data_IF_745635790464
#
_entry.id   IF_745635790464
#
_cell.length_a   1.000
_cell.length_b   1.000
_cell.length_c   1.000
_cell.angle_alpha   90.00
_cell.angle_beta   90.00
_cell.angle_gamma   90.00
#
_symmetry.space_group_name_H-M   'P 1'
#
loop_
_entity.id
_entity.type
_entity.pdbx_description
1 polymer ?
#
# COMPACT_ATOMS: atom_id res chain seq x y z
N UNK A 1 -0.80 -6.49 18.07
CA UNK A 1 0.61 -6.24 18.46
C UNK A 1 0.66 -4.72 18.17
N UNK A 2 0.14 -4.59 16.93
CA UNK A 2 0.01 -2.99 16.25
C UNK A 2 -0.77 -2.01 16.95
N UNK A 3 -1.99 -2.52 17.70
CA UNK A 3 -2.74 -1.82 19.13
C UNK A 3 -1.40 -1.04 19.97
N UNK A 4 -0.50 -2.16 20.63
CA UNK A 4 0.57 -2.49 21.59
C UNK A 4 1.55 -1.06 21.35
N UNK A 5 1.91 -0.69 19.95
CA UNK A 5 2.86 0.27 19.36
C UNK A 5 2.22 1.70 19.37
N UNK A 6 1.16 1.87 19.44
CA UNK A 6 0.18 3.01 18.91
C UNK A 6 0.55 4.22 20.31
N UNK A 7 0.82 3.88 21.27
CA UNK A 7 1.51 4.78 22.42
C UNK A 7 2.74 5.29 22.13
N UNK A 8 3.34 4.43 21.52
CA UNK A 8 5.07 5.26 21.67
C UNK A 8 5.02 5.47 20.03
N UNK A 9 4.76 4.78 18.67
CA UNK A 9 4.56 5.40 17.62
C UNK A 9 3.97 6.07 16.94
N UNK A 10 2.62 6.50 17.36
CA UNK A 10 1.57 7.64 16.94
C UNK A 10 2.62 8.66 16.50
N UNK A 11 2.38 9.02 15.18
CA UNK A 11 2.82 10.08 14.52
C UNK A 11 3.83 10.22 14.39
N UNK A 12 4.86 9.32 14.61
CA UNK A 12 6.43 8.75 14.45
C UNK A 12 7.11 8.14 13.36
N UNK A 13 6.40 7.51 12.46
CA UNK A 13 6.60 6.23 11.44
C UNK A 13 7.00 7.67 10.27
N UNK A 14 7.99 7.79 9.39
CA UNK A 14 8.12 8.47 8.42
C UNK A 14 7.99 7.20 6.78
N UNK A 15 7.85 6.37 7.28
CA UNK A 15 7.59 5.00 5.86
C UNK A 15 7.56 4.28 6.36
N UNK A 16 6.04 3.81 5.69
CA UNK A 16 5.81 1.54 6.43
C UNK A 16 5.74 1.49 4.81
N UNK A 17 6.01 0.01 4.79
CA UNK A 17 5.98 -0.71 3.84
C UNK A 17 5.31 -1.99 4.24
N UNK A 18 4.45 -2.45 3.82
CA UNK A 18 3.79 -3.83 4.07
C UNK A 18 2.95 -4.47 2.09
N UNK A 19 3.50 -5.94 2.85
CA UNK A 19 3.19 -6.88 1.95
C UNK A 19 2.23 -8.15 2.27
N UNK A 20 1.27 -7.48 2.19
CA UNK A 20 0.27 -8.16 2.79
C UNK A 20 0.03 -10.07 2.17
N UNK A 21 -0.67 -10.70 2.68
CA UNK A 21 -1.39 -11.91 1.80
C UNK A 21 -2.12 -11.27 0.56
N UNK A 22 -1.77 -12.00 -0.69
CA UNK A 22 -2.79 -11.78 -2.21
C UNK A 22 -3.70 -12.18 -2.10
N UNK A 23 -4.32 -12.73 -1.28
CA UNK A 23 -5.48 -13.80 -1.57
C UNK A 23 -5.96 -14.22 -2.91
N UNK A 24 -4.82 -15.24 -2.82
CA UNK A 24 -4.80 -16.42 -4.37
C UNK A 24 -5.47 -17.59 -3.84
N UNK A 25 -6.04 -17.54 -2.77
CA UNK A 25 -7.12 -18.81 -2.61
C UNK A 25 -6.16 -20.08 -1.45
N UNK A 26 -5.28 -19.90 -1.45
CA UNK A 26 -4.51 -20.17 -0.94
C UNK A 26 -3.93 -19.88 0.43
N UNK A 27 -3.86 -18.42 0.57
CA UNK A 27 -3.12 -17.84 0.98
C UNK A 27 -4.12 -17.66 3.10
N UNK A 28 -3.45 -17.60 4.24
CA UNK A 28 -3.97 -17.51 5.48
C UNK A 28 -4.39 -15.92 5.41
N UNK A 29 -5.69 -16.42 5.71
CA UNK A 29 -6.15 -14.39 6.57
C UNK A 29 -6.54 -14.94 7.94
N UNK A 30 -6.54 -13.59 8.64
CA UNK A 30 -6.89 -13.46 10.44
C UNK A 30 -8.44 -13.78 10.18
N UNK A 31 -9.04 -15.06 10.68
CA UNK A 31 -10.83 -14.61 11.61
C UNK A 31 -10.89 -13.53 12.02
N UNK A 32 -10.79 -12.69 12.34
CA UNK A 32 -11.30 -11.20 12.66
C UNK A 32 -12.73 -10.91 12.28
N UNK A 33 -13.44 -11.59 13.11
CA UNK A 33 -14.74 -11.22 13.52
C UNK A 33 -15.10 -10.24 14.31
N UNK A 34 -15.30 -9.11 13.35
CA UNK A 34 -16.23 -7.63 13.54
C UNK A 34 -17.72 -8.04 13.80
N UNK A 35 -18.12 -8.74 13.36
CA UNK A 35 -19.56 -9.12 14.51
C UNK A 35 -19.97 -9.59 15.61
N UNK A 36 -18.75 -9.50 16.36
CA UNK A 36 -18.86 -9.23 18.40
C UNK A 36 -19.26 -7.80 18.82
N UNK A 37 -20.58 -8.26 19.33
CA UNK A 37 -21.07 -7.07 20.15
C UNK A 37 -20.23 -6.47 20.85
N UNK A 38 -20.10 -5.08 21.15
CA UNK A 38 -19.35 -4.08 21.97
C UNK A 38 -19.00 -5.22 23.67
N UNK A 39 -20.32 -6.19 24.24
CA UNK A 39 -20.23 -6.54 25.12
C UNK A 39 -19.52 -7.68 25.53
N UNK A 40 -19.39 -8.64 24.16
CA UNK A 40 -18.57 -10.00 24.27
C UNK A 40 -16.88 -9.64 23.76
N UNK A 41 -16.84 -7.97 22.82
CA UNK A 41 -15.16 -7.91 23.41
C UNK A 41 -14.63 -7.31 24.53
N UNK A 42 -15.28 -6.98 25.28
CA UNK A 42 -15.22 -6.10 26.58
C UNK A 42 -14.86 -7.81 27.52
N UNK A 43 -15.66 -9.04 27.40
CA UNK A 43 -15.69 -10.05 27.88
C UNK A 43 -14.76 -10.57 27.51
N UNK A 44 -14.47 -11.16 26.17
CA UNK A 44 -12.99 -11.35 25.54
C UNK A 44 -11.84 -10.82 25.87
N UNK A 45 -11.57 -9.85 25.81
CA UNK A 45 -10.53 -8.97 25.95
C UNK A 45 -9.75 -8.86 27.75
N UNK A 46 -10.08 -9.39 28.58
CA UNK A 46 -9.33 -9.48 29.63
C UNK A 46 -9.17 -10.97 30.08
N UNK A 47 -9.36 -12.17 29.04
CA UNK A 47 -9.07 -13.70 29.34
C UNK A 47 -7.79 -14.54 28.46
N UNK A 48 -7.66 -13.73 27.18
CA UNK A 48 -6.81 -14.42 26.14
C UNK A 48 -5.91 -13.94 25.51
N UNK A 49 -4.83 -13.76 26.48
CA UNK A 49 -3.29 -13.05 25.70
C UNK A 49 -2.78 -14.45 25.07
N UNK A 50 -3.29 -15.72 25.44
CA UNK A 50 -2.60 -16.91 24.76
C UNK A 50 -3.44 -17.34 23.07
N UNK A 51 -4.34 -16.57 22.71
CA UNK A 51 -4.77 -17.81 21.72
C UNK A 51 -4.34 -16.76 20.52
N UNK A 52 -3.87 -16.54 20.14
CA UNK A 52 -3.49 -15.49 18.81
C UNK A 52 -4.30 -16.12 17.58
N UNK A 53 -5.13 -15.19 17.36
CA UNK A 53 -6.17 -15.10 16.26
C UNK A 53 -5.46 -16.34 15.15
N UNK A 54 -6.63 -17.35 14.68
CA UNK A 54 -6.48 -18.48 14.21
C UNK A 54 -6.35 -18.19 13.01
N UNK A 55 -4.82 -18.49 12.11
CA UNK A 55 -5.40 -18.29 10.28
C UNK A 55 -6.07 -19.38 9.77
N UNK A 56 -6.95 -18.70 9.12
CA UNK A 56 -8.16 -19.84 8.27
C UNK A 56 -7.18 -19.92 6.50
N UNK A 57 -7.54 -20.76 6.43
CA UNK A 57 -7.12 -20.44 4.18
C UNK A 57 -8.74 -20.36 3.84
N UNK A 58 -8.21 -18.49 3.43
CA UNK A 58 -9.40 -18.05 2.57
C UNK A 58 -9.27 -18.35 1.07
N UNK A 59 -10.26 -19.46 0.62
CA UNK A 59 -10.19 -20.23 -0.57
C UNK A 59 -11.72 -19.41 -1.10
N UNK A 60 -11.19 -19.44 -2.69
CA UNK A 60 -12.49 -18.65 -3.35
C UNK A 60 -14.00 -19.66 -3.51
N UNK A 61 -13.93 -20.51 -2.92
CA UNK A 61 -15.45 -21.39 -2.88
C UNK A 61 -16.19 -20.30 -1.72
N UNK A 62 -15.10 -19.66 -1.06
CA UNK A 62 -16.15 -19.21 0.60
C UNK A 62 -16.49 -18.01 -0.16
N UNK A 63 -18.26 -17.99 -0.64
CA UNK A 63 -18.61 -16.87 -0.52
C UNK A 63 -18.35 -15.10 0.12
N UNK A 64 -17.41 -14.91 1.03
CA UNK A 64 -16.90 -13.87 1.91
C UNK A 64 -15.01 -13.78 0.78
N UNK A 65 -15.28 -14.48 0.30
CA UNK A 65 -13.72 -14.36 0.04
C UNK A 65 -12.92 -13.02 -0.33
N UNK A 66 -13.23 -11.70 -0.81
CA UNK A 66 -12.68 -10.58 -0.67
C UNK A 66 -13.17 -10.20 0.45
N UNK A 67 -14.49 -10.06 1.13
CA UNK A 67 -14.83 -9.83 2.42
C UNK A 67 -13.91 -10.06 3.81
N UNK A 68 -13.60 -11.53 3.51
CA UNK A 68 -12.85 -11.83 4.89
C UNK A 68 -11.30 -11.04 4.27
N UNK A 69 -10.91 -10.95 3.73
CA UNK A 69 -9.47 -10.33 3.04
C UNK A 69 -9.41 -8.67 3.43
N UNK A 70 -10.55 -7.81 3.16
CA UNK A 70 -10.97 -6.62 3.80
C UNK A 70 -11.14 -6.46 5.45
N UNK A 71 -11.71 -7.68 5.92
CA UNK A 71 -11.97 -7.12 6.95
C UNK A 71 -10.45 -7.35 7.93
N UNK A 72 -9.40 -8.27 7.07
CA UNK A 72 -8.17 -8.33 7.56
C UNK A 72 -7.50 -6.89 7.72
N UNK A 73 -7.46 -6.87 6.35
CA UNK A 73 -6.54 -5.54 5.79
C UNK A 73 -7.06 -3.79 6.47
N UNK A 74 -8.24 -3.83 6.37
CA UNK A 74 -8.52 -2.40 6.65
C UNK A 74 -8.35 -1.95 8.23
N UNK A 75 -8.57 -2.87 9.25
CA UNK A 75 -7.97 -2.05 10.48
C UNK A 75 -6.99 -2.05 11.05
N UNK A 76 -5.90 -2.71 10.37
CA UNK A 76 -4.54 -2.64 10.24
C UNK A 76 -3.91 -1.09 9.40
N UNK A 77 -4.52 -1.03 8.06
CA UNK A 77 -4.38 0.04 7.53
C UNK A 77 -5.25 1.30 8.08
N UNK A 78 -5.66 1.52 8.92
CA UNK A 78 -6.11 2.43 9.85
C UNK A 78 -5.08 2.92 10.76
N UNK A 79 -4.70 2.02 11.53
CA UNK A 79 -3.50 1.84 12.31
C UNK A 79 -2.12 2.56 11.74
N UNK A 80 -1.62 1.65 10.32
CA UNK A 80 -0.89 2.11 9.87
C UNK A 80 -0.72 3.69 9.36
N UNK A 81 -2.39 4.34 9.39
CA UNK A 81 -2.13 5.77 9.18
C UNK A 81 -1.88 6.45 10.14
N UNK A 82 -2.38 6.04 11.75
CA UNK A 82 -2.15 7.17 12.65
C UNK A 82 -0.58 7.10 13.48
N UNK A 83 0.21 6.02 12.84
CA UNK A 83 1.17 5.87 12.53
C UNK A 83 2.38 6.95 12.55
N UNK A 84 1.63 7.24 10.81
CA UNK A 84 3.11 7.76 10.08
C UNK A 84 2.71 9.35 10.44
N UNK A 85 3.82 9.93 10.01
CA UNK A 85 4.31 11.79 10.44
C UNK A 85 3.24 12.10 9.27
N UNK A 86 2.72 13.46 9.36
CA UNK A 86 2.24 14.23 8.28
C UNK A 86 3.16 14.07 6.96
N UNK A 87 4.15 13.97 6.61
CA UNK A 87 5.05 14.00 5.73
C UNK A 87 5.34 12.49 5.55
N UNK A 88 4.80 11.48 6.25
CA UNK A 88 4.95 10.06 5.70
C UNK A 88 4.28 9.59 4.72
N UNK A 89 4.53 8.62 4.70
CA UNK A 89 4.30 7.71 3.08
C UNK A 89 4.03 5.93 3.38
N UNK A 90 3.22 5.89 2.85
CA UNK A 90 3.09 3.78 2.99
C UNK A 90 3.24 3.55 1.54
N UNK A 91 3.73 2.36 1.27
CA UNK A 91 3.89 1.53 0.06
C UNK A 91 3.02 0.13 0.72
N UNK A 92 2.09 -0.58 -0.25
CA UNK A 92 1.63 -1.68 -0.61
C UNK A 92 1.65 -2.60 -1.26
N UNK A 93 2.30 -3.76 -1.25
CA UNK A 93 2.58 -4.39 -2.21
C UNK A 93 1.31 -5.55 -2.47
N UNK A 94 1.04 -5.87 -3.82
CA UNK A 94 -0.04 -6.84 -3.74
C UNK A 94 -0.08 -7.36 -5.26
N UNK A 95 -1.38 -8.49 -5.49
CA UNK A 95 -0.96 -8.40 -6.98
C UNK A 95 -3.14 -8.08 -7.84
N UNK A 96 -2.98 -8.50 -8.84
CA UNK A 96 -4.18 -8.06 -9.63
C UNK A 96 -5.64 -8.55 -8.86
N UNK A 97 -4.97 -9.72 -7.77
CA UNK A 97 -6.57 -10.55 -7.22
C UNK A 97 -7.36 -9.53 -6.70
N UNK A 98 -6.43 -8.53 -5.65
CA UNK A 98 -7.06 -7.47 -5.11
C UNK A 98 -6.73 -6.07 -5.26
N UNK A 99 -6.03 -5.55 -5.94
CA UNK A 99 -5.49 -4.45 -5.95
C UNK A 99 -6.86 -3.36 -5.98
N UNK A 100 -7.67 -4.03 -7.08
CA UNK A 100 -9.00 -3.28 -6.76
C UNK A 100 -9.50 -2.72 -5.39
N UNK A 101 -9.39 -3.57 -4.63
CA UNK A 101 -10.22 -3.01 -3.31
C UNK A 101 -9.90 -2.64 -2.71
N UNK A 102 -8.10 -3.02 -2.88
CA UNK A 102 -7.30 -2.50 -1.83
C UNK A 102 -7.04 -0.84 -2.34
N UNK A 103 -7.14 -0.46 -3.40
CA UNK A 103 -7.35 0.63 -3.70
C UNK A 103 -8.46 1.65 -3.23
N UNK A 104 -9.33 1.07 -3.03
CA UNK A 104 -10.15 1.76 -2.59
C UNK A 104 -10.64 1.65 -0.91
N UNK A 105 -9.91 0.65 -0.25
CA UNK A 105 -10.28 0.88 1.28
C UNK A 105 -8.65 1.91 1.14
N UNK A 106 -7.91 2.00 0.58
CA UNK A 106 -6.74 2.95 0.68
C UNK A 106 -7.56 4.49 0.33
N UNK A 107 -8.31 4.45 -0.23
CA UNK A 107 -9.18 5.82 -0.55
C UNK A 107 -9.71 6.25 0.70
N UNK A 108 -10.63 5.43 1.07
CA UNK A 108 -11.05 5.67 1.97
C UNK A 108 -10.54 6.03 3.50
N UNK A 109 -9.07 5.13 3.46
CA UNK A 109 -8.57 5.43 5.08
C UNK A 109 -8.11 6.83 4.72
N UNK A 110 -7.40 6.69 3.59
CA UNK A 110 -5.94 8.00 3.42
C UNK A 110 -6.47 9.28 2.58
N UNK A 111 -7.73 9.45 2.46
CA UNK A 111 -7.95 9.70 1.60
C UNK A 111 -7.27 9.59 -0.51
N UNK A 112 -8.25 9.49 -1.24
CA UNK A 112 -8.43 9.50 -2.47
C UNK A 112 -7.23 10.81 -3.19
N UNK A 113 -6.91 12.23 -2.59
CA UNK A 113 -6.26 13.02 -3.28
C UNK A 113 -4.77 13.00 -2.45
N UNK A 114 -4.50 11.91 -1.30
CA UNK A 114 -3.53 11.60 -1.25
C UNK A 114 -2.48 10.01 -1.85
N UNK A 115 -3.37 9.77 -2.87
CA UNK A 115 -2.62 8.85 -3.57
C UNK A 115 -1.49 9.23 -4.23
N UNK A 116 -0.79 8.50 -4.29
CA UNK A 116 0.98 9.25 -4.96
C UNK A 116 1.41 8.19 -5.95
N UNK A 117 0.94 7.27 -6.21
CA UNK A 117 0.91 6.55 -7.12
C UNK A 117 0.35 4.86 -7.43
N UNK A 118 0.84 4.82 -8.48
CA UNK A 118 0.45 2.60 -9.06
C UNK A 118 1.62 2.32 -8.91
N UNK A 119 2.19 1.90 -8.96
CA UNK A 119 3.54 1.10 -9.21
C UNK A 119 3.51 0.07 -10.02
N UNK A 120 3.87 -0.37 -11.00
CA UNK A 120 4.14 -1.27 -11.85
C UNK A 120 4.97 -2.53 -12.06
N UNK A 121 5.17 -3.15 -10.85
CA UNK A 121 6.91 -3.65 -10.68
C UNK A 121 6.65 -4.82 -11.21
N UNK A 122 7.52 -4.85 -12.36
CA UNK A 122 8.01 -6.02 -13.16
C UNK A 122 8.58 -7.24 -12.40
N UNK A 123 7.79 -8.29 -12.13
CA UNK A 123 8.41 -9.23 -11.66
C UNK A 123 9.62 -10.65 -12.56
N UNK A 124 8.95 -10.45 -13.84
CA UNK A 124 9.30 -11.21 -14.71
C UNK A 124 9.62 -10.93 -15.75
N UNK A 125 10.91 -11.20 -16.00
CA UNK A 125 11.58 -10.85 -17.30
C UNK A 125 10.79 -11.42 -18.94
N UNK A 126 10.19 -13.06 -18.44
CA UNK A 126 9.72 -14.02 -19.72
C UNK A 126 8.40 -13.85 -19.05
N UNK A 127 7.28 -13.91 -20.07
CA UNK A 127 6.03 -14.35 -20.13
C UNK A 127 5.89 -15.76 -19.62
N UNK A 128 5.61 -16.34 -18.61
CA UNK A 128 4.98 -17.45 -18.22
C UNK A 128 4.60 -18.29 -18.97
N UNK A 129 4.53 -19.54 -19.49
CA UNK A 129 3.83 -20.69 -19.95
C UNK A 129 3.59 -21.26 -19.43
N UNK A 130 2.08 -20.43 -19.35
CA UNK A 130 0.69 -21.43 -18.44
C UNK A 130 0.03 -20.99 -19.69
N UNK A 131 -0.52 -22.52 -20.11
CA UNK A 131 -1.12 -22.87 -21.06
C UNK A 131 -3.04 -22.63 -20.88
N UNK A 132 -3.13 -22.29 -19.50
CA UNK A 132 -4.37 -21.88 -19.46
C UNK A 132 -4.89 -20.50 -18.99
N UNK A 133 -3.87 -19.50 -19.23
CA UNK A 133 -4.47 -18.14 -19.55
C UNK A 133 -3.94 -17.63 -20.84
N UNK A 134 -5.04 -17.10 -21.36
CA UNK A 134 -4.93 -16.22 -22.84
C UNK A 134 -3.51 -15.06 -22.63
N UNK A 135 -3.30 -14.17 -21.01
CA UNK A 135 -2.62 -13.52 -20.98
C UNK A 135 -1.98 -13.65 -20.04
N UNK A 136 -0.07 -13.94 -19.91
CA UNK A 136 0.25 -14.15 -18.94
C UNK A 136 0.84 -12.91 -18.26
N UNK A 137 0.51 -12.98 -16.46
CA UNK A 137 1.10 -11.79 -15.77
C UNK A 137 2.31 -11.70 -15.40
N UNK A 138 3.23 -10.45 -16.26
CA UNK A 138 4.31 -10.59 -15.13
C UNK A 138 4.82 -9.66 -14.34
N UNK A 139 3.58 -9.12 -14.52
CA UNK A 139 3.86 -7.92 -12.99
C UNK A 139 3.03 -7.87 -11.83
N UNK A 140 3.23 -7.65 -10.26
CA UNK A 140 2.94 -7.03 -9.22
C UNK A 140 2.95 -5.51 -9.13
N UNK A 141 1.69 -5.08 -8.41
CA UNK A 141 1.47 -3.67 -8.09
C UNK A 141 2.02 -3.24 -6.77
N UNK A 142 2.31 -1.96 -6.22
CA UNK A 142 2.74 -1.36 -5.25
C UNK A 142 1.63 -0.26 -5.16
N UNK A 143 0.82 0.26 -4.35
CA UNK A 143 0.10 0.87 -4.19
C UNK A 143 0.93 2.21 -3.27
N UNK A 144 0.85 3.51 -3.26
CA UNK A 144 1.68 4.46 -2.30
C UNK A 144 0.68 5.46 -2.44
N UNK A 145 0.77 5.87 -0.95
CA UNK A 145 -0.38 6.76 -0.05
C UNK A 145 0.46 7.61 0.33
N UNK A 146 0.49 8.98 0.42
CA UNK A 146 0.88 9.60 1.36
C UNK A 146 0.30 10.18 2.56
N UNK A 147 0.11 10.36 4.03
CA UNK A 147 -0.43 10.82 5.21
C UNK A 147 -1.38 12.03 4.72
N UNK A 148 -0.63 13.03 4.04
CA UNK A 148 -0.90 14.12 3.73
C UNK A 148 -0.25 14.55 2.19
N UNK A 149 -0.11 14.78 1.58
CA UNK A 149 0.15 14.58 0.45
C UNK A 149 0.79 16.51 -0.29
N UNK A 150 -0.32 17.02 0.11
CA UNK A 150 0.00 18.66 0.14
C UNK A 150 1.60 18.96 0.88
N UNK A 151 0.95 18.93 2.22
CA UNK A 151 2.56 18.71 2.86
C UNK A 151 3.63 18.21 2.64
N UNK A 152 3.76 16.92 1.89
CA UNK A 152 5.13 16.18 1.54
C UNK A 152 5.38 16.78 0.51
N UNK A 153 4.68 17.78 -0.78
CA UNK A 153 4.83 18.26 -1.60
C UNK A 153 5.95 19.88 -1.20
N UNK A 154 5.51 20.44 0.11
CA UNK A 154 5.46 21.10 0.47
C UNK A 154 6.95 21.11 1.15
N UNK A 155 7.25 20.26 1.85
CA UNK A 155 8.71 19.87 2.46
C UNK A 155 9.77 19.28 1.59
N UNK A 156 8.93 18.95 0.28
CA UNK A 156 9.99 17.78 -0.64
C UNK A 156 10.62 16.53 -1.17
N UNK A 157 9.56 16.12 -0.16
CA UNK A 157 9.72 14.33 -0.07
C UNK A 157 9.70 13.72 -1.40
N UNK A 158 10.61 12.23 -1.47
CA UNK A 158 10.90 11.76 -2.47
C UNK A 158 11.73 12.70 -3.55
N UNK A 159 12.19 13.99 -3.50
CA UNK A 159 12.50 14.78 -4.59
C UNK A 159 14.45 14.72 -4.49
N UNK A 160 14.96 14.38 -5.55
CA UNK A 160 16.24 14.18 -5.38
C UNK A 160 16.99 15.60 -5.87
N UNK A 161 17.98 15.76 -4.91
CA UNK A 161 18.57 16.76 -5.61
C UNK A 161 19.13 17.17 -6.86
N UNK A 162 18.71 18.38 -7.62
CA UNK A 162 18.79 18.65 -9.02
C UNK A 162 20.42 18.92 -9.09
N UNK A 163 21.21 18.17 -9.50
CA UNK A 163 22.63 17.69 -9.79
C UNK A 163 22.84 18.20 -11.21
N UNK A 164 23.55 19.09 -11.29
CA UNK A 164 24.04 19.44 -12.68
C UNK A 164 23.99 21.24 -12.78
N UNK A 165 24.06 21.62 -13.98
CA UNK A 165 23.98 23.37 -14.18
C UNK A 165 22.57 23.65 -14.58
N UNK A 166 21.87 24.03 -14.41
CA UNK A 166 20.81 24.23 -15.10
C UNK A 166 20.08 26.14 -14.95
N UNK A 167 19.64 27.05 -15.99
CA UNK A 167 20.19 28.01 -16.38
C UNK A 167 18.50 28.44 -16.98
N UNK A 168 18.26 29.42 -16.47
CA UNK A 168 16.76 30.23 -17.62
C UNK A 168 17.23 31.32 -18.69
N UNK A 169 18.03 31.21 -19.65
CA UNK A 169 17.78 32.32 -20.37
C UNK A 169 17.02 32.95 -21.31
N UNK A 170 16.04 31.78 -21.33
CA UNK A 170 14.89 32.83 -21.86
C UNK A 170 13.71 32.75 -20.87
N UNK A 171 13.56 32.96 -19.56
CA UNK A 171 12.71 33.44 -18.30
C UNK A 171 11.58 32.28 -18.92
N UNK A 172 11.67 30.66 -18.94
CA UNK A 172 10.58 29.87 -19.26
C UNK A 172 9.50 30.12 -17.84
N UNK A 173 8.27 30.53 -17.44
CA UNK A 173 7.41 30.31 -16.34
C UNK A 173 8.02 28.53 -15.37
N UNK A 174 8.38 27.77 -16.24
CA UNK A 174 8.57 26.48 -15.27
C UNK A 174 10.28 26.51 -14.58
N UNK A 175 10.87 27.32 -14.93
CA UNK A 175 12.15 27.30 -14.53
C UNK A 175 12.98 26.78 -15.13
N UNK A 176 14.26 26.73 -13.88
CA UNK A 176 16.07 26.58 -14.58
C UNK A 176 15.77 25.15 -15.63
N UNK A 177 16.85 25.20 -17.09
CA UNK A 177 16.57 23.73 -17.61
C UNK A 177 17.99 23.65 -18.40
N UNK A 178 18.25 22.22 -18.45
CA UNK A 178 19.52 22.01 -18.69
C UNK A 178 19.23 21.34 -20.23
N UNK A 179 19.98 21.94 -21.38
CA UNK A 179 19.56 21.08 -22.98
C UNK A 179 20.20 19.67 -22.12
N UNK A 180 19.63 18.80 -23.05
CA UNK A 180 20.33 17.65 -23.95
C UNK A 180 20.59 17.43 -24.99
N UNK A 181 21.55 16.80 -25.52
CA UNK A 181 21.45 16.67 -27.32
C UNK A 181 20.89 15.17 -27.27
N UNK A 182 19.83 15.74 -28.01
CA UNK A 182 18.55 14.23 -28.72
C UNK A 182 19.53 13.28 -28.97
N UNK A 183 19.41 12.16 -28.40
CA UNK A 183 19.83 10.84 -28.77
C UNK A 183 19.11 9.81 -29.52
N UNK A 184 19.17 10.19 -30.65
CA UNK A 184 18.53 8.69 -31.80
C UNK A 184 18.87 7.92 -31.29
N UNK A 185 18.06 6.70 -30.66
CA UNK A 185 18.84 5.52 -30.57
C UNK A 185 19.34 4.80 -31.74
N UNK A 186 20.75 4.08 -32.06
CA UNK A 186 20.99 3.61 -32.82
C UNK A 186 20.79 2.22 -32.95
N UNK A 187 19.82 1.46 -33.61
CA UNK A 187 19.26 0.37 -33.74
C UNK A 187 20.40 -0.74 -33.38
#
# INVERSE_FOLDING_TARGET
VLKCLKETYMGKVKMIYIDPPYNTGNDFVYEDDFAESSAEYLANSGQYVNQGNRLVNNSESNGRFHTDWLNMIYPRLKVAREFLTDDGVIFISIDDNEVENLRKVCDEIFGAENFEGHIHWRRRHNQPNDKTKMIGLVAEHILAYSKDKIYNRSVGVGKLELTGSFTNPDNDPRGPWASKPWKVGSD
#
